data_IF_532953723385
#
_entry.id   IF_532953723385
#
_cell.length_a   1.000
_cell.length_b   1.000
_cell.length_c   1.000
_cell.angle_alpha   90.00
_cell.angle_beta   90.00
_cell.angle_gamma   90.00
#
_symmetry.space_group_name_H-M   'P 1'
#
loop_
_entity.id
_entity.type
_entity.pdbx_description
1 polymer ?
#
# COMPACT_ATOMS: atom_id res chain seq x y z
N UNK A 1 -19.89 11.55 -9.59
CA UNK A 1 -19.00 10.98 -10.24
C UNK A 1 -17.38 11.18 -9.33
N UNK A 2 -17.09 10.79 -8.44
CA UNK A 2 -15.62 10.65 -7.85
C UNK A 2 -14.42 10.97 -8.80
N UNK A 3 -13.63 11.92 -8.54
CA UNK A 3 -13.14 12.41 -9.36
C UNK A 3 -11.73 11.57 -9.19
N UNK A 4 -11.29 10.73 -10.27
CA UNK A 4 -10.27 10.00 -9.96
C UNK A 4 -9.12 10.71 -10.45
N UNK A 5 -8.71 11.73 -10.83
CA UNK A 5 -7.34 12.59 -10.11
C UNK A 5 -7.49 12.52 -9.13
N UNK A 6 -7.42 13.08 -8.46
CA UNK A 6 -7.09 13.07 -7.09
C UNK A 6 -6.62 11.74 -6.23
N UNK A 7 -7.08 10.60 -6.51
CA UNK A 7 -6.64 9.52 -5.71
C UNK A 7 -4.97 8.90 -6.44
N UNK A 8 -4.77 9.02 -7.22
CA UNK A 8 -3.29 8.46 -7.67
C UNK A 8 -2.32 9.75 -8.33
N UNK A 9 -2.68 11.44 -8.39
CA UNK A 9 -1.88 12.25 -9.03
C UNK A 9 -1.17 13.17 -7.94
N UNK A 10 -0.87 12.45 -6.42
CA UNK A 10 -0.20 12.76 -5.31
C UNK A 10 1.09 12.48 -5.32
N UNK A 11 1.58 11.54 -6.06
CA UNK A 11 3.13 10.57 -6.27
C UNK A 11 3.83 11.28 -7.02
N UNK A 12 3.49 12.83 -7.14
CA UNK A 12 4.72 13.56 -7.89
C UNK A 12 4.97 14.75 -7.04
N UNK A 13 4.32 14.82 -5.80
CA UNK A 13 4.50 16.09 -4.74
C UNK A 13 5.27 15.35 -3.58
N UNK A 14 5.24 14.15 -3.26
CA UNK A 14 5.91 13.43 -2.04
C UNK A 14 7.32 13.96 -1.81
N UNK A 15 8.11 14.45 -2.83
CA UNK A 15 9.37 14.16 -2.70
C UNK A 15 10.17 15.54 -2.48
N UNK A 16 9.10 16.67 -2.00
CA UNK A 16 9.66 18.19 -1.15
C UNK A 16 9.06 18.51 -0.26
N UNK A 17 7.97 17.76 -0.08
CA UNK A 17 7.43 17.49 1.47
C UNK A 17 7.31 17.29 2.63
N UNK A 18 8.00 15.98 2.26
CA UNK A 18 8.57 15.16 3.40
C UNK A 18 10.17 16.39 4.26
N UNK A 19 10.61 17.37 3.38
CA UNK A 19 11.57 17.95 3.90
C UNK A 19 10.62 19.24 4.92
N UNK A 20 9.58 19.15 5.16
CA UNK A 20 9.09 20.08 5.99
C UNK A 20 8.47 20.22 6.96
N UNK A 21 8.21 18.46 7.38
CA UNK A 21 7.12 17.96 8.50
C UNK A 21 8.40 18.03 9.80
N UNK A 22 7.31 18.56 10.52
CA UNK A 22 7.65 18.60 12.55
C UNK A 22 7.98 17.59 12.25
N UNK A 23 8.94 16.93 13.84
CA UNK A 23 9.18 15.77 14.28
C UNK A 23 7.81 15.20 14.27
N UNK A 24 6.85 15.44 14.81
CA UNK A 24 5.59 15.25 15.10
C UNK A 24 4.96 14.60 14.34
N UNK A 25 4.68 15.56 13.04
CA UNK A 25 4.58 14.58 11.47
C UNK A 25 4.76 13.80 11.07
N UNK A 26 6.20 13.42 11.14
CA UNK A 26 7.04 12.52 10.48
C UNK A 26 6.37 11.13 11.60
N UNK A 27 6.08 10.92 12.75
CA UNK A 27 5.04 10.23 13.19
C UNK A 27 4.27 9.33 12.45
N UNK A 28 3.43 10.29 11.49
CA UNK A 28 2.38 9.40 10.79
C UNK A 28 2.53 9.54 8.91
N UNK A 29 3.10 8.59 9.01
CA UNK A 29 3.43 8.07 7.76
C UNK A 29 2.13 7.64 6.39
N UNK A 30 1.13 7.09 7.09
CA UNK A 30 -0.11 6.68 6.34
C UNK A 30 -1.08 7.27 6.72
N UNK A 31 -1.39 8.88 7.43
CA UNK A 31 -2.37 9.36 7.89
C UNK A 31 -3.27 9.51 6.64
N UNK A 32 -2.65 10.11 5.91
CA UNK A 32 -4.18 10.31 4.51
C UNK A 32 -4.41 9.05 3.93
N UNK A 33 -3.96 8.11 3.99
CA UNK A 33 -4.19 7.02 2.76
C UNK A 33 -5.10 5.93 3.88
N UNK A 34 -5.12 5.99 5.26
CA UNK A 34 -6.02 5.85 6.02
C UNK A 34 -7.24 6.31 6.21
N UNK A 35 -7.00 7.80 5.95
CA UNK A 35 -8.13 8.24 6.00
C UNK A 35 -9.32 7.94 5.07
N UNK A 36 -8.65 7.92 3.74
CA UNK A 36 -9.26 7.58 2.21
C UNK A 36 -9.65 6.00 2.59
N UNK A 37 -8.87 4.91 2.99
CA UNK A 37 -9.62 4.13 3.35
C UNK A 37 -10.42 3.78 4.25
N UNK A 38 -10.40 4.57 5.53
CA UNK A 38 -11.82 4.37 6.44
C UNK A 38 -13.29 5.06 5.57
N UNK A 39 -12.89 5.87 4.37
CA UNK A 39 -14.35 6.29 3.92
C UNK A 39 -14.63 5.41 3.02
N UNK A 40 -13.86 4.80 2.35
CA UNK A 40 -13.51 3.40 1.10
C UNK A 40 -14.68 2.28 1.90
N UNK A 41 -14.10 1.77 3.58
CA UNK A 41 -14.88 1.14 4.58
C UNK A 41 -16.58 1.34 4.69
N UNK A 42 -16.96 2.68 4.71
CA UNK A 42 -18.04 2.96 5.01
C UNK A 42 -17.96 4.06 6.28
N UNK A 43 -16.51 4.24 6.53
CA UNK A 43 -16.80 5.55 7.98
C UNK A 43 -16.88 6.99 7.58
N UNK A 44 -17.11 8.04 8.35
CA UNK A 44 -16.85 9.37 8.06
C UNK A 44 -15.96 10.29 7.29
N UNK A 45 -16.18 10.86 6.17
CA UNK A 45 -15.29 11.79 5.59
C UNK A 45 -14.11 12.33 6.46
N UNK A 46 -14.00 12.47 7.38
CA UNK A 46 -13.18 13.32 8.48
C UNK A 46 -13.22 12.28 9.89
N UNK A 47 -12.50 10.74 10.07
CA UNK A 47 -12.10 10.39 11.30
C UNK A 47 -11.66 11.12 11.89
N UNK A 48 -12.15 10.35 13.30
CA UNK A 48 -11.44 11.27 14.43
C UNK A 48 -9.72 10.80 14.04
N UNK A 49 -9.26 11.65 14.97
CA UNK A 49 -7.51 11.45 14.65
C UNK A 49 -7.03 10.65 15.81
N UNK A 50 -7.83 10.61 16.82
CA UNK A 50 -7.40 9.34 17.35
C UNK A 50 -7.16 7.65 17.06
N UNK A 51 -8.53 7.70 16.33
CA UNK A 51 -8.80 6.61 15.15
C UNK A 51 -7.98 6.37 14.43
N UNK A 52 -7.30 7.20 13.72
CA UNK A 52 -5.84 7.30 12.67
C UNK A 52 -5.21 7.01 13.32
N UNK A 53 -4.99 7.36 14.36
CA UNK A 53 -3.43 7.57 15.64
C UNK A 53 -3.38 5.67 15.57
N UNK A 54 -4.37 5.23 16.25
CA UNK A 54 -4.38 3.85 16.88
C UNK A 54 -4.29 2.71 15.40
N UNK A 55 -5.39 3.52 14.71
CA UNK A 55 -4.97 2.64 13.35
C UNK A 55 -3.59 2.37 12.79
N UNK A 56 -2.76 3.57 12.58
CA UNK A 56 -1.79 3.21 12.19
C UNK A 56 -0.62 2.99 12.65
N UNK A 57 -0.63 2.59 14.37
CA UNK A 57 0.10 1.99 15.46
C UNK A 57 -0.44 0.38 15.12
N UNK A 58 -1.70 0.32 15.00
CA UNK A 58 -2.40 -1.57 14.26
C UNK A 58 -1.09 -2.18 12.94
N UNK A 59 -1.20 -1.10 12.38
CA UNK A 59 -0.70 -1.48 10.74
C UNK A 59 0.64 -1.45 10.86
N UNK A 60 1.12 -0.82 11.37
CA UNK A 60 2.86 -0.23 11.73
C UNK A 60 3.00 -1.61 12.33
N UNK A 61 2.75 -2.13 13.63
CA UNK A 61 2.56 -3.32 14.39
C UNK A 61 2.59 -4.95 13.63
N UNK A 62 1.19 -4.64 12.35
CA UNK A 62 1.04 -5.97 11.67
C UNK A 62 2.08 -6.11 10.37
N UNK A 63 2.75 -4.87 10.13
CA UNK A 63 3.52 -5.05 8.75
C UNK A 63 4.96 -5.76 9.75
N UNK A 64 5.39 -5.11 11.36
CA UNK A 64 6.72 -5.79 11.72
C UNK A 64 6.40 -7.00 11.84
N UNK A 65 5.44 -7.57 12.38
CA UNK A 65 5.43 -8.54 12.28
C UNK A 65 5.25 -9.74 11.06
N UNK A 66 4.79 -9.10 10.28
CA UNK A 66 4.43 -9.91 9.25
C UNK A 66 6.10 -10.39 8.74
N UNK A 67 6.80 -9.11 8.69
CA UNK A 67 7.91 -9.04 8.44
C UNK A 67 9.16 -10.08 9.18
N UNK A 68 9.04 -9.84 10.49
CA UNK A 68 9.52 -10.97 11.35
C UNK A 68 9.24 -12.52 11.00
N UNK A 69 8.33 -12.94 10.79
CA UNK A 69 7.97 -14.10 10.79
C UNK A 69 8.28 -14.51 9.08
N UNK A 70 8.44 -13.34 8.15
CA UNK A 70 8.77 -13.63 6.72
C UNK A 70 10.16 -14.08 7.09
N UNK A 71 11.62 -13.13 8.03
CA UNK A 71 12.57 -13.89 8.35
C UNK A 71 12.65 -15.25 8.85
N UNK A 72 12.29 -15.44 9.26
CA UNK A 72 12.19 -16.71 9.97
C UNK A 72 11.67 -18.07 9.40
N UNK A 73 11.03 -17.74 8.23
CA UNK A 73 10.86 -18.85 7.04
C UNK A 73 11.87 -18.75 6.28
N UNK A 74 12.11 -17.49 5.69
CA UNK A 74 12.89 -17.40 4.87
C UNK A 74 14.78 -17.36 4.43
N UNK A 75 15.56 -16.91 3.92
CA UNK A 75 16.86 -17.06 4.54
C UNK A 75 17.09 -15.39 5.05
N UNK A 76 18.11 -16.18 6.25
CA UNK A 76 18.69 -15.15 7.20
C UNK A 76 18.79 -13.72 6.47
N UNK A 77 18.52 -12.86 7.00
CA UNK A 77 19.01 -11.30 6.67
C UNK A 77 18.14 -10.85 5.46
N UNK A 78 17.44 -11.22 4.95
CA UNK A 78 16.95 -10.65 3.20
C UNK A 78 15.48 -11.39 3.35
N UNK A 79 14.60 -10.30 3.20
CA UNK A 79 13.21 -10.61 2.76
C UNK A 79 12.83 -11.08 1.60
N UNK A 80 12.27 -11.93 1.15
CA UNK A 80 11.90 -11.59 -0.44
C UNK A 80 10.24 -12.11 -0.92
N UNK A 81 10.00 -11.69 -1.52
CA UNK A 81 8.01 -11.77 -1.90
C UNK A 81 8.05 -13.05 -1.83
N UNK A 82 8.51 -13.71 -2.20
CA UNK A 82 8.16 -15.25 -1.93
C UNK A 82 7.95 -15.45 -0.85
N UNK A 83 8.42 -15.11 0.62
CA UNK A 83 8.24 -15.53 1.86
C UNK A 83 7.08 -14.65 2.66
N UNK A 84 7.00 -13.78 1.93
CA UNK A 84 5.07 -13.15 1.96
C UNK A 84 4.41 -13.81 1.37
N UNK A 85 4.17 -13.99 0.13
CA UNK A 85 3.62 -14.90 -0.27
C UNK A 85 3.56 -16.24 0.04
N UNK A 86 4.11 -16.57 0.80
CA UNK A 86 4.18 -18.27 1.57
C UNK A 86 3.50 -17.73 2.70
N UNK A 87 3.91 -17.03 3.89
CA UNK A 87 3.04 -17.03 4.37
C UNK A 87 1.63 -16.72 4.45
N UNK A 88 1.45 -15.73 3.63
CA UNK A 88 -0.10 -15.38 3.22
C UNK A 88 -1.45 -16.60 3.07
N UNK A 89 -0.29 -18.06 2.57
CA UNK A 89 -0.95 -19.13 1.90
C UNK A 89 -2.13 -20.01 2.54
N UNK A 90 -2.09 -19.77 3.71
CA UNK A 90 -3.25 -20.17 4.80
C UNK A 90 -4.75 -19.73 4.46
N UNK A 91 -4.58 -18.37 4.39
CA UNK A 91 -5.69 -17.50 4.40
C UNK A 91 -6.12 -17.56 2.73
N UNK A 92 -7.24 -18.37 2.20
CA UNK A 92 -7.44 -18.73 1.11
C UNK A 92 -7.89 -17.20 0.28
N UNK A 93 -8.64 -16.30 1.30
CA UNK A 93 -9.49 -14.90 1.04
C UNK A 93 -8.08 -14.33 0.52
N UNK A 94 -7.01 -14.06 1.67
CA UNK A 94 -5.86 -13.04 0.88
C UNK A 94 -5.56 -13.51 0.11
N UNK A 95 -5.03 -14.58 -0.05
CA UNK A 95 -3.82 -15.58 -1.35
C UNK A 95 -4.61 -15.13 -2.74
N UNK A 96 -5.75 -15.86 -3.00
CA UNK A 96 -6.30 -15.34 -3.81
C UNK A 96 -6.94 -13.96 -4.63
N UNK A 97 -6.77 -12.51 -3.80
CA UNK A 97 -6.94 -11.79 -3.99
C UNK A 97 -5.27 -10.90 -4.41
N UNK A 98 -3.89 -11.82 -3.58
CA UNK A 98 -2.53 -11.53 -4.13
C UNK A 98 -2.77 -11.84 -5.65
N UNK A 99 -3.36 -12.71 -5.76
CA UNK A 99 -2.75 -13.51 -6.98
C UNK A 99 -3.64 -12.35 -8.21
N UNK A 100 -5.14 -11.82 -8.20
CA UNK A 100 -5.37 -11.54 -8.75
C UNK A 100 -5.54 -10.42 -8.65
N UNK A 101 -4.52 -9.26 -7.87
CA UNK A 101 -4.05 -7.98 -7.92
C UNK A 101 -2.40 -7.62 -8.99
N UNK A 102 -1.56 -9.11 -8.66
CA UNK A 102 -0.64 -9.48 -9.57
C UNK A 102 -0.87 -9.78 -10.76
N UNK A 103 -1.75 -10.34 -11.22
CA UNK A 103 -2.30 -10.82 -12.72
C UNK A 103 -2.69 -9.17 -13.40
N UNK A 104 -3.63 -8.55 -12.65
CA UNK A 104 -4.33 -7.33 -13.52
C UNK A 104 -2.94 -6.40 -13.75
N UNK A 105 -1.66 -5.75 -12.67
CA UNK A 105 -0.74 -5.58 -12.50
C UNK A 105 0.06 -5.82 -13.61
N UNK A 106 0.27 -7.46 -14.16
CA UNK A 106 1.25 -7.67 -15.00
C UNK A 106 0.06 -6.97 -16.17
N UNK A 107 -1.01 -8.01 -16.69
CA UNK A 107 -2.36 -7.15 -17.88
C UNK A 107 -1.95 -5.75 -18.30
N UNK A 108 -1.45 -4.54 -16.90
CA UNK A 108 -1.80 -3.31 -17.22
C UNK A 108 -0.31 -2.97 -17.75
N UNK A 109 0.65 -3.51 -17.10
CA UNK A 109 1.67 -3.17 -17.95
C UNK A 109 2.37 -3.23 -19.38
N UNK A 110 1.41 -4.67 -19.92
CA UNK A 110 1.43 -5.48 -20.81
C UNK A 110 0.72 -4.36 -21.86
N UNK A 111 -0.27 -3.67 -21.22
CA UNK A 111 -1.10 -2.82 -22.12
C UNK A 111 -0.34 -1.33 -22.28
N UNK A 112 0.19 -0.58 -20.96
CA UNK A 112 0.69 0.31 -21.46
C UNK A 112 1.79 0.08 -22.09
N UNK A 113 3.28 -0.81 -22.36
CA UNK A 113 3.83 -1.56 -23.55
C UNK A 113 3.26 -1.73 -24.67
N UNK A 114 2.31 -1.84 -25.09
CA UNK A 114 1.37 -2.20 -26.55
C UNK A 114 0.94 -0.78 -27.04
N UNK A 115 0.91 0.10 -26.12
CA UNK A 115 0.45 1.91 -26.61
C UNK A 115 1.76 2.51 -27.19
N UNK A 116 2.70 2.06 -25.98
CA UNK A 116 4.02 2.93 -26.38
C UNK A 116 4.93 2.02 -27.46
N UNK A 117 4.87 1.48 -28.17
CA UNK A 117 5.64 0.74 -29.19
C UNK A 117 4.55 1.12 -30.12
N UNK A 118 3.23 1.67 -30.26
CA UNK A 118 2.56 2.15 -31.16
C UNK A 118 2.97 4.11 -31.11
N UNK A 119 2.91 4.42 -30.45
CA UNK A 119 3.49 5.53 -30.55
C UNK A 119 4.87 6.41 -31.14
N UNK A 120 6.00 5.37 -31.50
CA UNK A 120 7.23 5.56 -32.38
C UNK A 120 6.81 5.23 -33.65
N UNK A 121 5.99 4.66 -34.10
CA UNK A 121 5.76 4.84 -35.51
C UNK A 121 5.17 5.90 -36.51
#
# INVERSE_FOLDING_TARGET
MIDASCLFDSEEEEDDEAKKKTPEERKFIFRRELRSMLYGFGDEKQPAENTLEVLEQIVMDYIREVCRKALEVGKPHRINLEDIHYLIRRDQKKFGRVKELLSLSEELKRARKAFDDVKEI
#
